data_IF_596610087437
#
_entry.id   IF_596610087437
#
_cell.length_a   1.000
_cell.length_b   1.000
_cell.length_c   1.000
_cell.angle_alpha   90.00
_cell.angle_beta   90.00
_cell.angle_gamma   90.00
#
_symmetry.space_group_name_H-M   'P 1'
#
loop_
_entity.id
_entity.type
_entity.pdbx_description
1 polymer ?
#
# COMPACT_ATOMS: atom_id res chain seq x y z
N UNK A 1 8.87 -15.23 17.60
CA UNK A 1 10.53 -14.69 17.11
C UNK A 1 10.75 -14.06 16.24
N UNK A 2 9.93 -14.09 14.84
CA UNK A 2 10.51 -14.24 13.61
C UNK A 2 10.08 -12.67 13.47
N UNK A 3 8.71 -11.86 13.97
CA UNK A 3 8.64 -10.36 14.02
C UNK A 3 8.89 -9.94 14.78
N UNK A 4 9.73 -10.11 16.14
CA UNK A 4 10.76 -9.58 16.94
C UNK A 4 12.06 -9.13 16.57
N UNK A 5 12.38 -9.91 15.29
CA UNK A 5 13.62 -9.49 14.74
C UNK A 5 13.11 -8.74 13.02
N UNK A 6 11.98 -8.88 12.87
CA UNK A 6 11.68 -8.32 11.42
C UNK A 6 11.49 -6.30 12.14
N UNK A 7 10.73 -6.65 13.31
CA UNK A 7 10.69 -5.16 14.29
C UNK A 7 11.91 -4.56 14.49
N UNK A 8 13.04 -5.43 14.91
CA UNK A 8 14.17 -4.82 15.51
C UNK A 8 14.98 -4.10 14.21
N UNK A 9 14.66 -5.07 13.02
CA UNK A 9 15.13 -4.79 11.98
C UNK A 9 14.21 -3.24 10.95
N UNK A 10 12.97 -3.12 11.35
CA UNK A 10 12.78 -1.71 10.48
C UNK A 10 13.07 -0.80 11.97
N UNK A 11 12.99 -0.83 13.24
CA UNK A 11 13.49 0.10 14.02
C UNK A 11 15.31 0.75 13.66
N UNK A 12 16.08 -0.29 13.36
CA UNK A 12 17.35 -0.35 12.76
C UNK A 12 17.73 0.43 11.49
N UNK A 13 16.35 0.74 10.97
CA UNK A 13 16.57 1.59 9.97
C UNK A 13 16.32 0.55 8.48
N UNK A 14 16.44 -0.85 8.74
CA UNK A 14 16.29 -1.76 7.59
C UNK A 14 14.63 -1.23 6.98
N UNK A 15 14.94 -1.65 5.61
CA UNK A 15 13.47 -2.07 4.70
C UNK A 15 12.76 -2.65 5.20
N UNK A 16 11.22 -2.44 4.83
CA UNK A 16 10.22 -3.70 5.31
C UNK A 16 8.93 -3.29 4.42
N UNK A 17 8.99 -4.14 3.46
CA UNK A 17 7.87 -4.64 2.17
C UNK A 17 6.94 -5.25 2.86
N UNK A 18 5.37 -4.81 3.09
CA UNK A 18 4.40 -5.69 3.35
C UNK A 18 3.55 -5.72 2.15
N UNK A 19 3.01 -6.69 1.66
CA UNK A 19 2.34 -7.25 0.40
C UNK A 19 1.01 -8.03 0.99
N UNK A 20 -0.22 -7.23 0.71
CA UNK A 20 -1.43 -8.21 0.61
C UNK A 20 -1.04 -8.43 2.39
N UNK A 21 -1.36 -10.03 2.63
CA UNK A 21 -1.14 -10.16 3.91
C UNK A 21 0.06 -9.53 4.52
N UNK A 22 1.13 -9.22 3.91
CA UNK A 22 2.36 -9.05 4.62
C UNK A 22 1.78 -7.41 5.18
N UNK A 23 1.05 -6.55 4.80
CA UNK A 23 0.25 -5.17 5.37
C UNK A 23 -0.56 -5.33 6.59
N UNK A 24 -0.99 -6.75 6.30
CA UNK A 24 -1.88 -7.49 7.38
C UNK A 24 -1.01 -7.35 8.76
N UNK A 25 0.04 -7.92 8.29
CA UNK A 25 1.57 -8.36 9.70
C UNK A 25 2.16 -7.42 9.75
N UNK A 26 1.86 -5.94 9.36
CA UNK A 26 2.52 -4.94 9.59
C UNK A 26 1.78 -4.12 10.48
N UNK A 27 0.78 -4.09 9.95
CA UNK A 27 -0.58 -3.38 11.31
C UNK A 27 -0.69 -4.42 12.40
N UNK A 28 -0.81 -5.23 12.65
CA UNK A 28 -1.06 -6.42 13.55
C UNK A 28 0.38 -6.21 14.80
N UNK A 29 1.37 -6.26 13.95
CA UNK A 29 3.15 -5.98 14.50
C UNK A 29 2.58 -4.62 15.20
N UNK A 30 2.18 -3.67 14.83
CA UNK A 30 2.39 -2.07 15.21
C UNK A 30 3.42 -1.30 14.18
N UNK A 31 3.96 -1.73 13.74
CA UNK A 31 5.06 -1.31 12.83
C UNK A 31 4.38 -0.68 11.80
N UNK A 32 2.87 -0.51 11.53
CA UNK A 32 2.17 0.56 10.48
C UNK A 32 0.59 0.56 11.37
N UNK A 33 0.31 1.87 11.53
CA UNK A 33 -1.51 1.94 11.80
C UNK A 33 -2.09 1.44 11.26
N UNK A 34 -3.05 1.47 12.41
CA UNK A 34 -4.69 0.76 11.21
C UNK A 34 -4.90 -0.53 11.63
N UNK A 35 -5.39 -0.90 11.02
CA UNK A 35 -6.00 -2.76 9.91
C UNK A 35 -6.64 -2.78 9.31
N UNK A 36 -6.60 -3.98 8.62
CA UNK A 36 -6.97 -4.74 7.48
C UNK A 36 -8.20 -5.36 8.02
N UNK A 37 -9.23 -4.99 7.50
CA UNK A 37 -10.84 -5.46 7.55
C UNK A 37 -11.38 -6.18 6.30
N UNK A 38 -12.35 -7.27 6.98
CA UNK A 38 -13.43 -7.80 5.43
C UNK A 38 -13.84 -6.54 4.36
N UNK A 39 -13.64 -6.84 3.49
CA UNK A 39 -14.12 -5.85 2.09
C UNK A 39 -15.55 -5.88 2.14
N UNK A 40 -16.07 -4.22 2.04
CA UNK A 40 -16.83 -4.22 2.31
C UNK A 40 -18.35 -5.10 1.77
N UNK A 41 -17.87 -5.71 0.54
CA UNK A 41 -19.40 -6.43 0.30
C UNK A 41 -19.02 -8.03 0.35
N UNK A 42 -18.20 -8.38 1.33
CA UNK A 42 -17.77 -9.59 1.82
C UNK A 42 -17.42 -10.80 0.87
N UNK A 43 -16.83 -9.92 -0.25
CA UNK A 43 -16.42 -11.16 -1.33
C UNK A 43 -15.03 -10.80 -1.42
N UNK A 44 -14.04 -11.99 -1.92
CA UNK A 44 -12.95 -12.15 -2.19
C UNK A 44 -12.84 -11.02 -3.54
N UNK A 45 -11.55 -9.99 -3.45
CA UNK A 45 -11.44 -9.56 -5.36
C UNK A 45 -10.51 -9.83 -6.08
N UNK A 46 -10.57 -10.31 -7.21
CA UNK A 46 -9.26 -10.51 -7.89
C UNK A 46 -9.59 -9.64 -8.95
N UNK A 47 -8.95 -8.61 -9.26
CA UNK A 47 -8.70 -7.53 -10.48
C UNK A 47 -7.29 -6.78 -10.65
N UNK A 48 -7.18 -6.27 -11.77
CA UNK A 48 -6.66 -4.88 -12.04
C UNK A 48 -7.36 -3.67 -11.39
N UNK A 49 -6.67 -3.03 -10.43
CA UNK A 49 -6.98 -1.82 -9.92
C UNK A 49 -6.05 -0.65 -9.75
N UNK A 50 -6.25 0.96 -10.55
CA UNK A 50 -5.62 2.20 -10.71
C UNK A 50 -5.41 2.73 -9.31
N UNK A 51 -3.86 2.66 -8.86
CA UNK A 51 -3.65 3.28 -7.73
C UNK A 51 -2.24 4.58 -8.19
N UNK A 52 -2.98 5.79 -7.35
CA UNK A 52 -1.99 7.09 -7.63
C UNK A 52 -0.78 7.15 -6.30
N UNK A 53 -0.05 7.19 -6.54
CA UNK A 53 1.36 7.65 -5.85
C UNK A 53 1.09 9.18 -5.36
N UNK A 54 0.71 8.74 -4.62
CA UNK A 54 0.07 10.41 -3.62
C UNK A 54 1.45 10.86 -2.99
N UNK A 55 2.33 9.63 -2.50
CA UNK A 55 3.92 10.10 -1.89
C UNK A 55 4.53 9.38 -2.40
N UNK A 56 5.98 10.08 -2.92
CA UNK A 56 7.16 9.32 -3.97
C UNK A 56 8.56 9.84 -2.66
N UNK A 57 8.12 9.93 -2.04
CA UNK A 57 9.36 10.52 -1.09
C UNK A 57 9.33 9.33 0.36
N UNK A 58 9.51 7.95 -0.42
CA UNK A 58 9.93 7.12 0.38
C UNK A 58 11.08 6.44 -0.41
N UNK A 59 11.53 5.42 0.28
CA UNK A 59 12.68 4.62 -0.26
C UNK A 59 12.32 3.84 -1.45
N UNK A 60 10.31 3.21 -1.35
CA UNK A 60 9.92 2.63 -2.07
C UNK A 60 9.03 3.34 -3.73
N UNK A 61 9.64 4.19 -3.39
CA UNK A 61 8.40 5.55 -4.52
C UNK A 61 9.32 6.89 -4.95
N UNK A 62 11.17 6.49 -4.32
CA UNK A 62 11.69 7.62 -5.08
C UNK A 62 11.84 7.86 -6.58
N UNK A 63 11.63 6.79 -7.42
CA UNK A 63 11.87 6.24 -8.87
C UNK A 63 10.70 6.63 -9.25
N UNK A 64 9.81 6.75 -9.16
CA UNK A 64 8.02 6.93 -9.67
C UNK A 64 7.69 8.49 -9.29
N UNK A 65 7.14 9.04 -10.70
CA UNK A 65 6.67 10.56 -10.36
C UNK A 65 5.52 10.63 -9.59
N UNK A 66 5.73 11.37 -8.69
CA UNK A 66 4.27 11.96 -7.96
C UNK A 66 3.04 12.02 -8.88
N UNK A 67 2.17 11.49 -8.08
CA UNK A 67 0.38 11.51 -9.74
C UNK A 67 0.72 9.94 -10.42
N UNK A 68 1.91 9.30 -10.06
CA UNK A 68 1.71 8.46 -11.83
C UNK A 68 0.63 7.64 -10.85
N UNK A 69 0.08 7.17 -12.21
CA UNK A 69 -1.14 6.46 -12.00
C UNK A 69 -0.42 4.90 -12.85
N UNK A 70 -0.48 3.98 -11.55
CA UNK A 70 -0.39 2.55 -11.74
C UNK A 70 -1.41 1.57 -11.94
N UNK A 71 -1.45 0.68 -12.95
CA UNK A 71 -2.43 -0.52 -12.91
C UNK A 71 -1.81 -1.50 -12.45
N UNK A 72 -2.01 -2.44 -10.97
CA UNK A 72 -1.41 -3.20 -10.13
C UNK A 72 -2.99 -4.22 -9.91
N UNK A 73 -2.89 -5.65 -9.75
CA UNK A 73 -3.71 -6.82 -9.78
C UNK A 73 -3.50 -6.50 -8.13
N UNK A 74 -4.75 -6.67 -7.54
CA UNK A 74 -5.80 -7.23 -6.09
C UNK A 74 -6.18 -8.76 -5.92
N UNK A 75 -5.86 -9.28 -4.75
CA UNK A 75 -6.51 -10.23 -4.50
C UNK A 75 -6.57 -10.49 -3.11
N UNK A 76 -7.71 -10.62 -2.66
CA UNK A 76 -8.15 -10.31 -1.20
C UNK A 76 -9.07 -10.42 -0.80
N UNK A 77 -9.31 -10.64 0.26
CA UNK A 77 -10.67 -10.80 0.83
C UNK A 77 -10.67 -9.69 1.72
N UNK A 78 -9.72 -9.23 2.97
CA UNK A 78 -9.64 -8.05 3.66
C UNK A 78 -8.56 -7.46 3.18
N UNK A 79 -9.08 -6.51 2.79
CA UNK A 79 -8.51 -5.50 1.99
C UNK A 79 -8.83 -3.61 2.66
N UNK A 80 -9.39 -4.19 3.13
CA UNK A 80 -10.53 -2.61 3.96
C UNK A 80 -9.56 -1.87 4.89
N UNK A 81 -9.17 -0.90 4.53
CA UNK A 81 -8.00 -0.45 5.22
C UNK A 81 -8.68 0.25 5.94
N UNK A 82 -8.85 0.64 7.59
CA UNK A 82 -9.38 1.15 8.54
C UNK A 82 -8.09 1.81 9.63
N UNK A 83 -8.25 3.01 10.19
CA UNK A 83 -7.59 3.68 11.39
C UNK A 83 -8.87 4.72 11.93
N UNK A 84 -8.61 4.71 12.94
CA UNK A 84 -9.33 6.01 13.70
C UNK A 84 -9.15 7.52 13.02
N UNK A 85 -9.65 8.31 13.57
CA UNK A 85 -9.35 9.98 13.26
C UNK A 85 -8.53 10.51 13.66
N UNK A 86 -7.73 10.21 14.73
CA UNK A 86 -5.96 10.54 15.12
C UNK A 86 -5.25 9.73 14.32
N UNK A 87 -5.12 8.79 14.28
CA UNK A 87 -4.34 7.64 13.18
C UNK A 87 -4.35 8.07 11.68
N UNK A 88 -6.02 8.96 11.06
CA UNK A 88 -6.09 9.16 9.81
C UNK A 88 -5.18 10.76 9.66
N UNK A 89 -5.39 11.87 11.02
CA UNK A 89 -4.72 13.09 10.84
C UNK A 89 -3.01 12.56 10.83
N UNK A 90 -2.82 11.85 11.93
CA UNK A 90 -0.89 11.54 12.01
C UNK A 90 -0.67 11.39 10.21
N UNK A 91 -1.23 10.17 9.43
CA UNK A 91 -1.00 9.68 8.38
C UNK A 91 -0.90 10.78 7.15
N UNK A 92 -1.78 11.95 7.23
CA UNK A 92 -1.99 13.45 6.70
C UNK A 92 -0.75 14.06 6.70
N UNK A 93 -0.42 14.40 8.58
CA UNK A 93 0.31 15.31 8.43
C UNK A 93 2.01 14.76 8.26
N UNK A 94 2.33 13.32 8.93
CA UNK A 94 3.40 13.03 8.14
C UNK A 94 3.98 12.76 6.90
N UNK A 95 2.67 12.79 5.79
CA UNK A 95 3.13 12.33 4.54
C UNK A 95 3.04 10.67 4.22
N UNK A 96 2.40 9.82 5.29
CA UNK A 96 2.32 8.60 5.43
C UNK A 96 1.60 7.48 4.13
N UNK A 97 0.57 8.38 3.71
CA UNK A 97 -0.14 7.98 2.55
C UNK A 97 0.87 7.62 1.39
N UNK A 98 1.22 6.69 0.72
CA UNK A 98 2.03 6.46 -0.12
C UNK A 98 0.42 6.13 -1.43
N UNK A 99 -0.07 4.71 -1.17
CA UNK A 99 -0.54 4.98 -2.89
C UNK A 99 -1.99 5.16 -2.62
N UNK A 100 -3.50 5.46 -3.12
CA UNK A 100 -4.66 5.63 -2.90
C UNK A 100 -5.09 5.03 -4.13
N UNK A 101 -6.58 4.37 -4.20
CA UNK A 101 -6.96 3.82 -5.12
C UNK A 101 -8.10 4.57 -5.91
N UNK A 102 -7.53 5.01 -7.43
CA UNK A 102 -8.24 5.77 -8.13
C UNK A 102 -8.94 5.28 -9.20
N UNK A 103 -9.73 6.15 -9.96
CA UNK A 103 -10.32 5.72 -11.81
C UNK A 103 -8.82 5.56 -12.54
N UNK A 104 -8.83 5.55 -13.65
CA UNK A 104 -8.17 5.38 -14.73
C UNK A 104 -7.08 6.88 -15.38
N UNK A 105 -8.23 8.27 -14.78
CA UNK A 105 -7.82 9.87 -15.17
C UNK A 105 -7.46 9.58 -13.82
N UNK A 106 -6.95 8.73 -12.75
CA UNK A 106 -6.60 9.08 -11.25
C UNK A 106 -7.36 10.11 -10.19
N UNK A 107 -8.74 10.29 -10.42
CA UNK A 107 -9.58 10.46 -9.75
C UNK A 107 -9.79 9.53 -8.39
N UNK A 108 -9.49 10.73 -7.32
CA UNK A 108 -9.76 9.58 -6.10
C UNK A 108 -11.33 9.33 -5.20
N UNK A 109 -12.28 8.76 -5.64
CA UNK A 109 -13.28 8.57 -5.74
C UNK A 109 -14.01 7.71 -4.86
N UNK A 110 -15.54 7.13 -4.63
CA UNK A 110 -15.87 6.36 -3.84
C UNK A 110 -16.39 5.17 -5.03
N UNK A 111 -16.52 5.04 -5.85
CA UNK A 111 -16.68 4.29 -7.04
C UNK A 111 -15.40 3.70 -7.97
N UNK A 112 -14.08 4.13 -7.00
CA UNK A 112 -12.66 3.70 -7.44
C UNK A 112 -12.12 2.96 -6.74
N UNK A 113 -13.20 3.32 -5.57
CA UNK A 113 -12.81 2.10 -4.44
C UNK A 113 -13.07 0.48 -4.56
N UNK A 114 -12.42 -0.55 -4.01
CA UNK A 114 -12.93 -1.89 -4.59
C UNK A 114 -12.86 -2.55 -3.26
N UNK A 115 -12.96 -1.82 -2.58
CA UNK A 115 -12.62 -2.66 -0.83
C UNK A 115 -13.63 -2.09 0.54
N UNK A 116 -13.69 -0.64 0.48
CA UNK A 116 -14.36 0.04 1.51
C UNK A 116 -13.29 0.64 1.88
N UNK A 117 -12.09 0.89 1.97
CA UNK A 117 -10.64 1.52 2.08
C UNK A 117 -10.84 2.84 2.77
N UNK A 118 -10.72 3.20 3.81
CA UNK A 118 -10.90 4.96 4.15
C UNK A 118 -9.98 5.99 3.27
N UNK A 119 -10.34 6.38 3.17
CA UNK A 119 -9.99 7.73 2.21
C UNK A 119 -9.46 6.69 0.89
N UNK A 120 -9.77 5.81 0.26
CA UNK A 120 -8.87 4.82 -0.94
C UNK A 120 -7.51 4.60 -0.40
N UNK A 121 -6.80 4.46 0.66
CA UNK A 121 -6.10 3.78 1.02
C UNK A 121 -5.57 2.48 0.21
N UNK A 122 -4.50 2.54 -0.81
CA UNK A 122 -4.23 1.14 -0.80
C UNK A 122 -2.73 0.88 -0.46
N UNK A 123 -2.24 1.84 0.66
CA UNK A 123 -0.58 1.37 0.51
C UNK A 123 -0.52 2.67 2.00
N UNK A 124 0.09 2.59 2.93
CA UNK A 124 0.91 3.62 3.95
C UNK A 124 2.80 3.26 4.33
N UNK A 125 2.97 4.39 4.68
CA UNK A 125 4.14 4.29 5.39
C UNK A 125 4.33 4.56 6.71
N UNK A 126 5.38 3.76 7.16
CA UNK A 126 5.74 4.02 9.01
C UNK A 126 6.28 6.16 8.88
N UNK A 127 6.40 6.53 9.48
CA UNK A 127 7.00 7.86 10.29
C UNK A 127 8.92 8.05 9.30
N UNK A 128 9.22 6.90 9.51
CA UNK A 128 10.76 6.65 8.95
C UNK A 128 11.14 6.42 7.35
N UNK A 129 9.26 6.16 6.90
CA UNK A 129 9.51 5.81 5.41
C UNK A 129 10.15 4.68 4.86
N UNK A 130 11.00 3.94 5.91
CA UNK A 130 11.92 2.96 5.47
C UNK A 130 10.45 1.60 6.07
N UNK A 131 9.18 1.54 6.09
CA UNK A 131 8.24 0.64 6.14
C UNK A 131 6.91 0.53 5.65
N UNK A 132 7.02 -0.15 4.52
CA UNK A 132 5.45 0.09 3.58
C UNK A 132 4.51 -1.49 3.49
N UNK A 133 3.79 -1.05 3.51
CA UNK A 133 2.43 -2.14 3.69
C UNK A 133 1.64 -1.63 2.49
N UNK A 134 1.06 -2.57 0.92
CA UNK A 134 0.06 -2.07 0.51
C UNK A 134 -0.92 -3.25 0.23
N UNK A 135 -1.70 -3.10 -0.63
CA UNK A 135 -3.03 -4.41 -0.75
C UNK A 135 -2.63 -4.80 -1.74
N UNK A 136 -2.44 -3.97 -3.17
CA UNK A 136 -2.19 -4.49 -4.46
C UNK A 136 -0.74 -5.28 -4.17
N UNK A 137 -0.73 -6.03 -5.46
CA UNK A 137 0.63 -6.84 -5.71
C UNK A 137 1.41 -6.51 -6.97
N UNK A 138 2.36 -5.78 -6.43
CA UNK A 138 3.29 -4.80 -7.49
C UNK A 138 4.67 -6.20 -7.89
N UNK A 139 4.59 -7.35 -7.20
CA UNK A 139 5.32 -8.63 -7.73
C UNK A 139 4.85 -8.89 -8.82
N UNK A 140 3.22 -9.26 -9.12
CA UNK A 140 2.71 -9.26 -10.24
C UNK A 140 2.41 -8.42 -11.85
N UNK A 141 2.78 -7.52 -11.55
CA UNK A 141 3.11 -6.49 -11.93
C UNK A 141 4.79 -5.87 -12.97
N UNK A 142 5.71 -6.79 -12.67
CA UNK A 142 7.07 -6.83 -13.27
C UNK A 142 7.66 -7.19 -14.50
N UNK A 143 6.59 -8.06 -15.74
CA UNK A 143 6.54 -8.33 -16.85
C UNK A 143 5.21 -7.75 -17.06
N UNK A 144 5.67 -8.21 -18.67
CA UNK A 144 4.71 -7.63 -19.95
C UNK A 144 4.25 -9.13 -19.98
N UNK A 145 4.63 -10.50 -19.44
CA UNK A 145 4.15 -11.83 -19.85
C UNK A 145 3.32 -12.05 -18.51
N UNK A 146 3.52 -11.40 -17.20
CA UNK A 146 2.21 -11.40 -16.38
C UNK A 146 1.31 -10.21 -16.31
N UNK A 147 0.67 -9.70 -17.17
CA UNK A 147 0.20 -8.56 -17.06
C UNK A 147 0.55 -7.06 -17.40
N UNK A 148 1.96 -6.90 -17.05
CA UNK A 148 2.22 -5.79 -16.77
C UNK A 148 3.69 -5.06 -16.25
N UNK A 149 4.11 -3.92 -16.72
CA UNK A 149 5.21 -3.55 -15.50
C UNK A 149 5.08 -2.31 -14.57
N UNK A 150 4.07 -1.78 -14.37
CA UNK A 150 3.60 -1.00 -13.79
C UNK A 150 4.11 -1.12 -12.17
N UNK A 151 4.35 -2.49 -11.69
CA UNK A 151 4.99 -2.20 -10.37
C UNK A 151 6.43 -2.81 -10.08
N UNK A 152 7.39 -2.22 -11.61
CA UNK A 152 8.87 -2.11 -11.42
C UNK A 152 9.34 -0.77 -10.81
N UNK A 153 8.64 0.35 -11.02
CA UNK A 153 9.06 1.24 -10.17
C UNK A 153 9.12 0.79 -8.99
N UNK A 154 8.32 -0.09 -8.26
CA UNK A 154 8.49 -0.21 -6.75
C UNK A 154 9.84 -0.36 -6.57
N UNK A 155 10.28 -2.03 -6.63
CA UNK A 155 11.36 -2.27 -6.79
C UNK A 155 12.51 -1.60 -7.01
N UNK A 156 12.30 -1.04 -8.36
CA UNK A 156 13.82 -0.08 -8.96
C UNK A 156 14.14 0.99 -7.49
N UNK A 157 13.07 1.62 -7.38
CA UNK A 157 12.98 2.64 -6.24
C UNK A 157 14.21 1.86 -4.81
N UNK A 158 14.16 0.35 -5.08
CA UNK A 158 15.03 -0.06 -3.76
C UNK A 158 16.55 -0.16 -4.47
N UNK A 159 16.65 -0.19 -5.16
CA UNK A 159 18.32 -0.04 -6.01
C UNK A 159 18.62 1.21 -6.06
#
# INVERSE_FOLDING_TARGET
>A
KVMNEVIKHAEDGGYVFGICNGFQILTESGLLPGALLRNNKLKFICKNVFIKTTNNQTVFTKKIPKNKILSIPIAHNEGNYFASKEEVQSLKDNNQIVFQYCDEEGNISGESNPNGSFLNIAGISNQNKNVLGMMPHPERSIDQLLGGVDGQGIFQSLL
#
